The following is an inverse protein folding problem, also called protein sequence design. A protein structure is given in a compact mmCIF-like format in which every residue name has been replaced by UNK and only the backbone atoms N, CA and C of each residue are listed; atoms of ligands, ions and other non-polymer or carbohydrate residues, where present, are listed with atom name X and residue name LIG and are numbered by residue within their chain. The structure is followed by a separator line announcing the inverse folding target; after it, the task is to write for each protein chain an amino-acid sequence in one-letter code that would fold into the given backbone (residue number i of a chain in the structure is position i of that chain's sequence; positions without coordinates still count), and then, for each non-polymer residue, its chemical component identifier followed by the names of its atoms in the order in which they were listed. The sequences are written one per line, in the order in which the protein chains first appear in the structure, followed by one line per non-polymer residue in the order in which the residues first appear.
data_IF_095393670718
#
_entry.id   IF_095393670718
#
_cell.length_a   1.000
_cell.length_b   1.000
_cell.length_c   1.000
_cell.angle_alpha   90.00
_cell.angle_beta   90.00
_cell.angle_gamma   90.00
#
_symmetry.space_group_name_H-M   'P 1'
#
loop_
_entity.id
_entity.type
_entity.pdbx_description
1 polymer ?
#
# COMPACT_ATOMS: atom_id res chain seq x y z
N UNK A 1 -7.62 19.64 9.33
CA UNK A 1 -7.02 19.15 8.04
C UNK A 1 -6.82 18.13 8.09
N UNK A 2 -7.82 17.10 7.77
CA UNK A 2 -7.66 15.52 7.37
C UNK A 2 -6.50 15.57 6.35
N UNK A 3 -5.61 15.35 6.79
CA UNK A 3 -3.99 14.66 5.87
C UNK A 3 -4.62 13.50 5.12
N UNK A 4 -4.90 13.60 3.69
CA UNK A 4 -5.33 12.22 2.85
C UNK A 4 -3.75 11.27 2.69
N UNK A 5 -3.80 10.74 3.54
CA UNK A 5 -2.24 9.83 3.17
C UNK A 5 -3.01 8.80 2.00
N UNK A 6 -1.61 9.37 0.90
CA UNK A 6 -2.08 8.51 -0.57
C UNK A 6 -0.32 7.81 -0.42
N UNK A 7 -0.41 6.97 -1.02
CA UNK A 7 0.38 5.90 -1.37
C UNK A 7 0.52 5.54 -2.82
N UNK A 8 1.67 5.98 -3.91
CA UNK A 8 1.55 4.68 -4.78
C UNK A 8 2.42 3.28 -4.22
N UNK A 9 1.98 2.40 -4.81
CA UNK A 9 2.60 1.23 -4.57
C UNK A 9 3.84 0.99 -5.44
N UNK A 10 3.23 1.25 -6.50
CA UNK A 10 5.03 0.94 -7.32
C UNK A 10 6.12 1.79 -6.93
N UNK A 11 5.64 2.97 -6.68
CA UNK A 11 6.79 4.27 -6.25
C UNK A 11 7.53 3.71 -4.55
N UNK A 12 6.49 2.55 -3.73
CA UNK A 12 6.94 2.29 -2.78
C UNK A 12 8.06 1.15 -2.87
N UNK A 13 7.33 -0.05 -3.89
CA UNK A 13 8.34 -1.25 -4.17
C UNK A 13 9.45 -0.34 -4.89
N UNK A 14 9.34 0.56 -5.52
CA UNK A 14 11.06 1.04 -5.96
C UNK A 14 11.72 1.74 -5.40
N UNK A 15 11.32 2.51 -4.23
CA UNK A 15 11.59 3.43 -3.15
C UNK A 15 12.92 2.39 -2.05
N UNK A 16 11.58 1.41 -1.96
CA UNK A 16 12.12 -0.04 -1.37
C UNK A 16 13.16 -0.90 -1.75
N UNK A 17 13.53 -1.12 -3.04
CA UNK A 17 14.24 -2.18 -3.61
C UNK A 17 15.79 -0.97 -3.78
N UNK A 18 15.54 0.26 -4.13
CA UNK A 18 16.55 1.39 -3.85
C UNK A 18 17.22 1.29 -2.33
N UNK A 19 16.54 1.07 -1.24
CA UNK A 19 17.00 1.52 -0.02
C UNK A 19 17.61 0.12 0.35
N UNK A 20 17.75 -0.80 -0.34
CA UNK A 20 18.64 -1.92 -0.16
C UNK A 20 19.27 -2.06 -0.95
N UNK A 21 19.70 -1.19 -2.31
CA UNK A 21 20.55 -1.33 -3.13
C UNK A 21 21.85 0.03 -2.28
N UNK A 22 20.86 0.61 -1.77
CA UNK A 22 21.43 2.10 -1.47
C UNK A 22 22.00 2.38 0.15
N UNK A 23 22.48 0.68 0.37
CA UNK A 23 22.69 1.13 2.13
C UNK A 23 24.30 1.33 2.14
N UNK A 24 23.62 2.95 1.99
CA UNK A 24 24.66 4.10 2.47
C UNK A 24 24.33 4.86 3.41
N UNK A 25 24.81 4.50 5.45
CA UNK A 25 24.25 5.19 6.41
C UNK A 25 23.33 6.56 5.83
N UNK A 26 21.87 6.19 6.39
CA UNK A 26 21.02 6.81 7.06
C UNK A 26 19.82 6.79 6.15
N UNK A 27 19.32 6.24 5.43
CA UNK A 27 18.13 6.20 4.67
C UNK A 27 17.10 5.65 5.95
N UNK A 28 16.12 6.82 5.94
CA UNK A 28 15.04 6.68 6.74
C UNK A 28 14.12 6.77 5.50
N UNK A 29 12.87 5.61 5.60
CA UNK A 29 11.57 5.37 4.38
C UNK A 29 11.23 6.84 4.53
N UNK A 30 10.76 6.83 3.45
CA UNK A 30 9.72 8.43 2.74
C UNK A 30 9.31 8.20 3.82
N UNK A 31 8.37 7.52 4.89
CA UNK A 31 7.38 7.73 5.95
C UNK A 31 7.88 6.45 6.73
N UNK A 32 7.67 6.94 7.83
CA UNK A 32 7.95 6.22 9.16
C UNK A 32 7.45 5.16 9.41
N UNK A 33 5.51 5.63 9.15
CA UNK A 33 5.21 4.64 9.37
C UNK A 33 5.09 3.59 8.66
N UNK A 34 5.83 3.44 7.58
CA UNK A 34 5.73 1.88 6.64
C UNK A 34 7.28 1.32 7.22
N UNK A 35 8.01 1.83 8.23
CA UNK A 35 9.43 0.96 9.23
C UNK A 35 9.18 -0.26 8.96
N UNK A 36 7.73 -0.62 9.35
CA UNK A 36 7.29 -2.58 9.71
C UNK A 36 6.78 -2.62 8.25
N UNK A 37 6.85 -2.55 7.35
CA UNK A 37 6.48 -2.66 6.08
C UNK A 37 7.44 -3.50 5.63
N UNK A 38 7.07 -4.71 4.53
CA UNK A 38 8.59 -5.26 4.04
C UNK A 38 7.44 -5.84 2.77
N UNK A 39 8.06 -5.62 1.41
CA UNK A 39 7.02 -5.99 0.54
C UNK A 39 7.43 -7.54 0.59
N UNK A 40 6.34 -8.11 -0.14
CA UNK A 40 6.58 -9.75 -0.87
C UNK A 40 6.38 -9.94 -1.99
N UNK A 41 6.66 -10.87 -2.40
CA UNK A 41 6.69 -11.16 -4.00
C UNK A 41 5.32 -11.50 -4.30
N UNK A 42 4.53 -12.03 -3.47
CA UNK A 42 2.83 -12.02 -3.63
C UNK A 42 2.52 -10.57 -3.13
N UNK A 43 2.20 -9.74 -4.32
CA UNK A 43 1.58 -8.77 -4.20
C UNK A 43 0.23 -8.26 -3.57
N UNK A 44 -1.06 -9.11 -3.39
CA UNK A 44 -2.08 -9.31 -2.57
C UNK A 44 -1.60 -9.28 -1.23
N UNK A 45 -0.39 -10.36 -0.24
CA UNK A 45 0.14 -10.06 0.74
C UNK A 45 0.97 -8.66 0.82
N UNK A 46 1.60 -8.28 0.23
CA UNK A 46 2.59 -7.15 0.29
C UNK A 46 1.21 -6.05 0.35
N UNK A 47 0.48 -5.70 -0.50
CA UNK A 47 -0.39 -5.15 -0.07
C UNK A 47 -1.66 -5.27 1.44
N UNK A 48 -2.06 -6.51 1.77
CA UNK A 48 -2.25 -6.72 2.96
C UNK A 48 -1.35 -6.15 4.12
N UNK A 49 -0.20 -6.40 3.72
CA UNK A 49 0.69 -5.96 5.05
C UNK A 49 0.93 -4.58 5.02
N UNK A 50 1.70 -3.76 3.57
CA UNK A 50 1.08 -2.28 4.05
C UNK A 50 -0.40 -1.88 4.79
N UNK A 51 -1.16 -1.99 4.40
CA UNK A 51 -2.55 -1.26 5.11
C UNK A 51 -2.54 -1.81 6.67
N UNK A 52 -1.26 -3.16 6.95
CA UNK A 52 -2.24 -3.85 8.30
C UNK A 52 -0.34 -2.89 9.09
N UNK A 53 0.63 -2.18 7.96
CA UNK A 53 1.89 -1.51 8.40
C UNK A 53 1.51 0.14 9.01
N UNK A 54 0.45 0.58 8.05
CA UNK A 54 -0.08 1.81 7.99
C UNK A 54 -1.19 2.23 9.48
N UNK A 55 -1.89 0.88 9.44
CA UNK A 55 -2.77 1.21 10.44
C UNK A 55 -2.12 1.10 12.14
N UNK A 56 -1.22 0.13 11.92
CA UNK A 56 -0.19 0.51 13.23
C UNK A 56 0.29 1.08 13.79
N UNK A 57 0.53 2.19 12.36
CA UNK A 57 1.16 3.65 12.58
C UNK A 57 0.21 4.41 13.64
N UNK A 58 -1.14 4.49 13.61
CA UNK A 58 -2.69 5.16 14.14
C UNK A 58 -3.57 6.10 12.64
N UNK A 59 -2.98 5.30 11.69
CA UNK A 59 -3.37 6.04 10.58
C UNK A 59 -4.24 5.14 10.16
N UNK A 60 -5.94 5.08 10.35
CA UNK A 60 -6.96 4.59 9.95
C UNK A 60 -7.70 5.08 8.43
N UNK A 61 -7.20 5.92 7.44
CA UNK A 61 -7.64 6.63 6.51
C UNK A 61 -6.57 6.51 5.62
N UNK A 62 -6.61 6.51 4.51
CA UNK A 62 -5.49 6.44 3.70
C UNK A 62 -6.02 5.48 2.31
N UNK A 63 -5.10 5.81 1.19
CA UNK A 63 -5.44 5.64 0.10
C UNK A 63 -4.34 4.63 -1.23
N UNK A 64 -4.68 3.52 -1.57
CA UNK A 64 -3.37 3.21 -2.24
C UNK A 64 -3.82 2.91 -3.91
N UNK A 65 -2.83 3.67 -4.76
CA UNK A 65 -2.70 3.85 -5.76
C UNK A 65 -2.07 2.24 -6.47
N UNK A 66 -2.87 1.53 -7.46
CA UNK A 66 -2.04 0.56 -7.89
C UNK A 66 -2.33 0.67 -9.29
N UNK A 67 -0.93 0.42 -10.23
CA UNK A 67 -1.32 0.42 -11.27
C UNK A 67 -1.69 -0.52 -12.56
N UNK A 68 -1.94 -0.23 -13.80
CA UNK A 68 -2.42 -1.40 -14.82
C UNK A 68 -1.42 -2.65 -14.25
N UNK A 69 -0.05 -2.51 -13.99
CA UNK A 69 0.43 -3.45 -14.43
C UNK A 69 0.98 -4.26 -13.00
N UNK A 70 0.35 -3.51 -11.87
CA UNK A 70 0.26 -4.35 -10.63
C UNK A 70 -0.86 -4.72 -10.51
N UNK A 71 -2.19 -4.34 -11.07
CA UNK A 71 -3.40 -5.24 -11.23
C UNK A 71 -3.00 -6.48 -12.20
N UNK A 72 -2.75 -6.31 -13.22
CA UNK A 72 -2.52 -7.44 -14.33
C UNK A 72 -1.39 -8.69 -13.51
N UNK A 73 -0.98 -8.47 -12.39
CA UNK A 73 -0.44 -9.31 -12.00
C UNK A 73 -1.22 -10.35 -10.38
N UNK A 74 -2.08 -9.53 -10.09
CA UNK A 74 -3.08 -9.56 -8.84
C UNK A 74 -4.74 -10.00 -9.37
N UNK A 75 -5.52 -10.63 -8.73
CA UNK A 75 -6.69 -11.52 -9.01
C UNK A 75 -7.44 -10.02 -7.79
N UNK A 76 -7.76 -8.92 -8.87
CA UNK A 76 -8.43 -8.06 -8.04
C UNK A 76 -9.84 -8.19 -7.59
N UNK A 77 -10.30 -9.32 -7.84
CA UNK A 77 -11.80 -9.70 -7.19
C UNK A 77 -11.35 -10.16 -5.56
N UNK A 78 -10.27 -11.83 -6.01
CA UNK A 78 -9.60 -12.19 -4.81
C UNK A 78 -9.14 -11.15 -3.70
N UNK A 79 -8.27 -10.43 -4.41
CA UNK A 79 -7.97 -8.88 -3.50
C UNK A 79 -8.95 -8.08 -2.58
N UNK A 80 -10.08 -8.31 -3.36
CA UNK A 80 -11.23 -7.22 -3.05
C UNK A 80 -11.69 -8.18 -1.54
N UNK A 81 -12.22 -9.20 -1.88
CA UNK A 81 -12.65 -9.87 -1.16
C UNK A 81 -11.74 -10.01 0.42
N UNK A 82 -10.49 -10.35 0.49
CA UNK A 82 -9.28 -10.28 1.24
C UNK A 82 -9.35 -9.46 2.16
N UNK A 83 -9.33 -8.32 1.15
CA UNK A 83 -9.04 -6.70 2.04
C UNK A 83 -10.40 -6.33 2.75
N UNK A 84 -11.21 -6.52 1.95
CA UNK A 84 -13.06 -6.51 3.05
C UNK A 84 -13.74 -7.15 4.14
N UNK A 85 -12.30 -8.42 4.22
CA UNK A 85 -12.81 -8.77 5.36
C UNK A 85 -11.96 -8.16 6.51
N UNK A 86 -11.05 -7.25 6.83
CA UNK A 86 -10.36 -6.76 8.11
C UNK A 86 -10.55 -5.28 7.78
N UNK A 87 -10.94 -4.52 6.49
CA UNK A 87 -10.81 -3.17 6.43
C UNK A 87 -12.31 -2.87 5.35
N UNK A 88 -13.08 -1.43 5.85
CA UNK A 88 -13.61 -1.05 5.11
C UNK A 88 -13.40 -0.21 4.18
N UNK A 89 -13.19 -0.22 2.60
CA UNK A 89 -12.61 0.11 1.39
C UNK A 89 -13.66 0.30 0.88
N UNK A 90 -13.21 1.58 -0.51
CA UNK A 90 -13.90 1.57 -1.60
C UNK A 90 -12.46 1.57 -2.71
N UNK A 91 -13.30 1.21 -3.75
CA UNK A 91 -12.29 0.96 -5.29
C UNK A 91 -12.65 1.87 -6.36
N UNK A 92 -11.60 2.81 -6.56
CA UNK A 92 -11.81 3.70 -7.47
C UNK A 92 -11.05 3.53 -8.83
N UNK A 93 -11.99 3.73 -10.07
CA UNK A 93 -10.81 4.06 -10.99
C UNK A 93 -10.18 4.79 -11.23
N UNK A 94 -8.50 5.04 -11.56
CA UNK A 94 -7.80 5.90 -11.66
C UNK A 94 -7.44 6.24 -12.89
N UNK A 95 -6.31 7.68 -13.59
CA UNK A 95 -6.22 7.73 -14.89
C UNK A 95 -4.99 6.65 -15.11
N UNK A 96 -4.30 5.87 -14.89
CA UNK A 96 -3.72 4.86 -15.04
C UNK A 96 -3.70 3.26 -14.09
N UNK A 97 -4.99 2.56 -13.41
CA UNK A 97 -5.23 1.83 -12.57
C UNK A 97 -6.07 1.81 -11.62
N UNK A 98 -5.96 1.60 -10.78
CA UNK A 98 -7.25 1.52 -9.17
C UNK A 98 -6.69 2.29 -8.42
N UNK A 99 -7.59 3.37 -7.48
CA UNK A 99 -7.70 3.49 -6.28
C UNK A 99 -8.60 3.17 -4.92
N UNK A 100 -7.57 2.03 -4.32
CA UNK A 100 -7.51 1.47 -3.17
C UNK A 100 -8.09 2.47 -1.73
N UNK A 101 -9.41 3.40 -1.73
CA UNK A 101 -9.45 3.85 -0.51
C UNK A 101 -9.69 3.48 0.61
N UNK A 102 -8.91 3.50 2.00
CA UNK A 102 -9.03 2.88 3.11
C UNK A 102 -9.97 4.04 3.96
N UNK A 103 -11.69 3.31 4.31
CA UNK A 103 -12.11 4.53 4.94
C UNK A 103 -12.37 3.79 6.79
N UNK A 104 -11.31 2.67 7.17
CA UNK A 104 -11.50 2.25 8.43
C UNK A 104 -11.67 1.24 8.69
N UNK A 105 -10.93 0.49 10.03
CA UNK A 105 -11.06 -1.06 10.31
C UNK A 105 -12.72 -1.32 10.47
N UNK A 106 -12.87 -2.92 9.89
CA UNK A 106 -14.32 -3.17 10.07
C UNK A 106 -14.67 -3.91 11.63
#
# INVERSE_FOLDING_TARGET
MEKKVKFNYEDLLTDYDHSIENKLRGFRQTFEMLDLWVPDEDHEKSILNLIESVQISGIQKFSIILNNNILAKIDSEALHKTLSSFVNLEILDSDNGKEIKILGIV
#
